data_IF_513334928035
#
_entry.id   IF_513334928035
#
_cell.length_a   1.000
_cell.length_b   1.000
_cell.length_c   1.000
_cell.angle_alpha   90.00
_cell.angle_beta   90.00
_cell.angle_gamma   90.00
#
_symmetry.space_group_name_H-M   'P 1'
#
loop_
_entity.id
_entity.type
_entity.pdbx_description
1 polymer ?
#
# COMPACT_ATOMS: atom_id res chain seq x y z
N UNK A 1 8.43 6.32 4.07
CA UNK A 1 7.14 5.33 4.46
C UNK A 1 7.70 3.75 3.68
N UNK A 2 7.38 2.87 4.99
CA UNK A 2 7.88 1.63 4.73
C UNK A 2 7.09 0.68 4.05
N UNK A 3 7.11 -0.27 3.05
CA UNK A 3 6.32 -1.17 2.76
C UNK A 3 7.24 -2.37 2.85
N UNK A 4 6.26 -3.31 2.98
CA UNK A 4 6.72 -4.86 3.42
C UNK A 4 5.62 -5.63 2.72
N UNK A 5 6.25 -6.50 2.09
CA UNK A 5 5.40 -8.25 1.64
C UNK A 5 5.56 -8.46 2.77
N UNK A 6 4.07 -9.03 3.08
CA UNK A 6 4.07 -10.06 4.14
C UNK A 6 2.86 -11.52 3.59
N UNK A 7 3.88 -12.22 4.69
CA UNK A 7 3.25 -13.71 4.76
C UNK A 7 2.20 -13.84 5.98
N UNK A 8 1.21 -14.55 5.52
CA UNK A 8 0.40 -14.97 6.93
C UNK A 8 0.25 -16.53 7.19
N UNK A 9 0.35 -16.84 8.77
CA UNK A 9 0.07 -18.14 8.87
C UNK A 9 -1.26 -18.51 9.77
N UNK A 10 -2.07 -19.64 9.80
CA UNK A 10 -2.92 -19.85 10.90
C UNK A 10 -2.94 -21.28 10.39
N UNK A 11 -3.88 -21.90 11.35
CA UNK A 11 -3.72 -23.07 11.34
C UNK A 11 -2.89 -23.80 12.18
N UNK A 12 -2.12 -23.18 13.10
CA UNK A 12 -0.83 -23.58 14.25
C UNK A 12 0.60 -22.99 13.48
N UNK A 13 1.71 -23.96 14.71
CA UNK A 13 2.77 -23.05 14.31
C UNK A 13 3.62 -23.84 13.05
N UNK A 14 3.02 -24.92 12.40
CA UNK A 14 3.37 -25.61 11.43
C UNK A 14 2.71 -25.53 10.16
N UNK A 15 1.64 -24.93 10.06
CA UNK A 15 0.94 -24.51 9.31
C UNK A 15 1.61 -23.86 8.06
N UNK A 16 1.53 -24.15 6.96
CA UNK A 16 2.20 -23.33 5.91
C UNK A 16 2.14 -21.70 5.86
N UNK A 17 3.20 -20.87 5.55
CA UNK A 17 2.90 -19.55 5.03
C UNK A 17 2.05 -19.17 3.55
N UNK A 18 1.28 -18.35 3.97
CA UNK A 18 0.59 -18.10 2.75
C UNK A 18 0.85 -16.77 2.36
N UNK A 19 0.56 -15.89 1.32
CA UNK A 19 1.31 -14.46 0.73
C UNK A 19 -0.55 -13.31 1.45
N UNK A 20 0.28 -13.06 2.10
CA UNK A 20 -0.53 -11.28 2.98
C UNK A 20 -0.75 -10.35 2.24
N UNK A 21 -0.24 -10.10 1.48
CA UNK A 21 -0.08 -9.00 0.24
C UNK A 21 0.51 -8.14 1.13
N UNK A 22 0.53 -6.82 1.02
CA UNK A 22 1.31 -5.60 1.62
C UNK A 22 0.80 -4.76 2.70
N UNK A 23 1.61 -4.82 3.76
CA UNK A 23 1.32 -3.52 4.85
C UNK A 23 2.47 -2.28 4.75
N UNK A 24 1.80 -1.35 4.41
CA UNK A 24 2.31 0.25 4.71
C UNK A 24 2.79 0.80 5.67
N UNK A 25 3.05 0.82 6.59
CA UNK A 25 3.35 1.37 7.83
C UNK A 25 4.84 2.30 8.12
N UNK A 26 4.87 3.12 9.17
CA UNK A 26 5.83 4.24 9.41
C UNK A 26 5.73 5.52 8.01
N UNK A 27 6.55 6.45 8.53
CA UNK A 27 6.15 7.58 7.90
C UNK A 27 7.69 8.89 7.46
N UNK A 28 8.69 7.94 8.12
CA UNK A 28 10.16 8.52 8.01
C UNK A 28 10.71 7.74 6.74
N UNK A 29 11.40 8.70 5.92
CA UNK A 29 12.32 8.09 4.78
C UNK A 29 13.50 7.22 5.54
N UNK A 30 14.23 8.14 6.23
CA UNK A 30 15.38 7.29 6.75
C UNK A 30 15.36 6.23 8.30
N UNK A 31 14.38 6.35 8.43
CA UNK A 31 14.44 5.07 9.89
C UNK A 31 12.78 3.98 9.80
N UNK A 32 13.03 2.91 9.72
CA UNK A 32 12.12 1.92 9.52
C UNK A 32 11.39 1.47 11.35
N UNK A 33 9.80 1.40 10.82
CA UNK A 33 9.64 0.77 12.07
C UNK A 33 9.53 -0.43 12.36
N UNK A 34 10.36 -0.77 13.89
CA UNK A 34 10.35 -1.79 14.49
C UNK A 34 9.77 -2.13 15.13
N UNK A 35 8.82 -1.70 15.90
CA UNK A 35 7.11 -2.26 16.51
C UNK A 35 5.87 -1.26 15.72
N UNK A 36 5.04 -2.55 15.91
CA UNK A 36 3.32 -1.92 15.99
C UNK A 36 2.49 -2.75 16.58
N UNK A 37 2.06 -1.76 17.66
CA UNK A 37 1.00 -2.73 18.28
C UNK A 37 -0.54 -2.11 18.65
N UNK A 38 -1.03 -1.73 17.82
CA UNK A 38 -1.78 -1.15 17.15
C UNK A 38 -3.57 -2.12 17.69
N UNK A 39 -4.57 -1.96 18.23
CA UNK A 39 -5.78 -2.61 18.45
C UNK A 39 -7.36 -1.71 18.06
N UNK A 40 -8.19 -2.31 17.72
CA UNK A 40 -9.85 -1.68 16.94
C UNK A 40 -10.56 -1.97 18.64
N UNK A 41 -11.07 -1.38 18.82
CA UNK A 41 -12.87 -2.09 19.92
C UNK A 41 -13.88 -1.86 18.65
N UNK A 42 -13.89 -1.32 17.32
CA UNK A 42 -14.78 -1.05 16.96
C UNK A 42 -15.17 -1.95 15.29
N UNK A 43 -14.54 -2.88 15.19
CA UNK A 43 -14.40 -3.65 13.97
C UNK A 43 -13.66 -3.35 12.95
N UNK A 44 -11.97 -2.39 13.19
CA UNK A 44 -11.49 -2.30 12.04
C UNK A 44 -11.76 -0.82 11.31
N UNK A 45 -12.01 0.03 11.99
CA UNK A 45 -12.69 1.27 12.17
C UNK A 45 -11.90 2.38 12.14
N UNK A 46 -11.24 2.44 13.85
CA UNK A 46 -9.94 2.95 14.29
C UNK A 46 -9.44 1.87 14.97
N UNK A 47 -8.10 2.36 14.83
CA UNK A 47 -7.25 1.64 15.86
C UNK A 47 -6.21 2.84 16.84
N UNK A 48 -5.61 2.50 17.87
CA UNK A 48 -5.28 2.96 18.73
C UNK A 48 -4.03 2.03 19.72
N UNK A 49 -2.77 2.41 20.30
CA UNK A 49 -2.11 2.29 20.29
C UNK A 49 -0.61 2.60 20.46
N UNK A 50 0.42 1.83 19.38
CA UNK A 50 1.74 2.66 19.59
C UNK A 50 2.88 2.09 18.24
N UNK A 51 3.74 2.89 18.08
CA UNK A 51 4.43 2.56 17.37
C UNK A 51 6.04 2.73 17.63
N UNK A 52 7.53 1.71 17.16
CA UNK A 52 8.62 2.70 17.68
C UNK A 52 9.62 2.56 16.59
N UNK A 53 9.80 3.60 16.18
CA UNK A 53 10.83 3.68 15.00
C UNK A 53 12.01 3.69 15.57
N UNK A 54 13.60 3.04 14.74
CA UNK A 54 15.04 2.07 15.65
C UNK A 54 15.46 3.72 15.88
N UNK A 55 15.51 3.31 17.26
CA UNK A 55 16.69 3.56 17.75
C UNK A 55 15.73 4.94 19.15
N UNK A 56 14.52 4.69 18.65
CA UNK A 56 13.75 5.62 19.43
C UNK A 56 12.85 4.84 20.63
N UNK A 57 11.92 5.29 21.24
CA UNK A 57 11.10 4.84 21.66
C UNK A 57 9.53 4.54 22.00
N UNK A 58 8.26 3.95 22.48
CA UNK A 58 6.81 3.86 21.45
C UNK A 58 6.36 5.12 21.66
N UNK A 59 6.09 5.81 20.73
CA UNK A 59 4.88 6.92 19.84
C UNK A 59 3.45 6.46 20.14
N UNK A 60 2.51 7.43 20.72
CA UNK A 60 1.34 6.76 20.19
C UNK A 60 0.72 6.95 18.87
N UNK A 61 -0.09 6.28 18.32
CA UNK A 61 -0.70 5.98 16.94
C UNK A 61 -2.60 6.16 17.18
N UNK A 62 -2.84 6.99 16.35
CA UNK A 62 -4.26 6.48 16.13
C UNK A 62 -4.47 6.28 14.52
N UNK A 63 -5.08 5.82 14.23
CA UNK A 63 -5.79 5.32 12.61
C UNK A 63 -6.85 5.37 12.81
N UNK A 64 -7.96 5.96 11.74
CA UNK A 64 -8.73 6.03 10.92
C UNK A 64 -9.19 5.86 9.35
N UNK A 65 -10.03 4.60 9.35
CA UNK A 65 -10.21 4.34 7.97
C UNK A 65 -10.88 5.44 7.25
N UNK A 66 -10.19 5.27 6.32
CA UNK A 66 -10.38 5.91 4.92
C UNK A 66 -11.13 5.28 3.66
N UNK A 67 -10.20 4.16 3.43
CA UNK A 67 -11.38 3.27 2.02
C UNK A 67 -10.36 1.82 2.71
N UNK A 68 -11.00 0.77 2.07
CA UNK A 68 -10.71 -0.53 2.35
C UNK A 68 -8.82 -0.58 2.31
N UNK A 69 -8.73 -1.32 3.52
CA UNK A 69 -7.15 -1.45 4.40
C UNK A 69 -6.91 0.05 4.42
N UNK A 70 -7.10 1.06 3.59
CA UNK A 70 -6.37 2.56 4.38
C UNK A 70 -7.00 3.12 5.09
N UNK A 71 -6.01 4.01 5.84
CA UNK A 71 -5.82 4.69 6.95
C UNK A 71 -5.58 6.11 7.21
N UNK A 72 -6.08 6.80 7.42
CA UNK A 72 -5.24 7.71 7.97
C UNK A 72 -4.84 7.84 9.51
N UNK A 73 -3.64 8.20 9.81
CA UNK A 73 -2.23 8.09 10.71
C UNK A 73 -2.54 9.45 11.02
N UNK A 74 -2.34 9.32 12.99
CA UNK A 74 -1.49 10.44 13.37
C UNK A 74 -0.42 10.06 14.57
N UNK A 75 0.16 10.00 14.73
CA UNK A 75 1.64 10.23 15.68
C UNK A 75 1.54 11.11 16.93
N UNK A 76 1.78 10.29 18.27
CA UNK A 76 1.77 11.07 19.42
C UNK A 76 3.56 11.39 19.61
N UNK A 77 3.80 11.96 20.11
CA UNK A 77 5.20 12.00 20.99
C UNK A 77 5.56 13.33 22.02
N UNK A 78 6.20 13.01 22.66
CA UNK A 78 6.79 14.46 24.01
C UNK A 78 5.55 14.10 25.30
N UNK A 79 4.47 12.48 25.41
CA UNK A 79 3.86 12.72 26.30
C UNK A 79 2.52 12.33 26.09
N UNK A 80 1.34 12.12 26.94
CA UNK A 80 -0.06 12.00 26.36
C UNK A 80 -0.57 12.92 26.44
N UNK A 81 -0.17 14.50 26.53
CA UNK A 81 -0.27 15.72 26.52
C UNK A 81 -0.11 16.37 25.08
N UNK A 82 0.59 16.02 24.62
CA UNK A 82 1.34 16.14 23.60
C UNK A 82 0.10 16.07 22.27
N UNK A 83 0.62 17.34 21.39
CA UNK A 83 -0.75 16.92 19.62
C UNK A 83 -0.58 15.92 19.24
N UNK A 84 -1.23 15.51 18.67
CA UNK A 84 -1.17 14.45 17.81
C UNK A 84 -0.81 15.31 16.51
N UNK A 85 -0.09 14.55 15.49
CA UNK A 85 0.72 14.94 14.04
C UNK A 85 0.10 13.80 13.01
N UNK A 86 0.18 14.47 11.64
CA UNK A 86 -0.46 13.53 10.42
C UNK A 86 1.28 12.55 10.51
N UNK A 87 0.69 11.23 10.29
CA UNK A 87 1.75 10.81 9.84
C UNK A 87 1.13 9.50 8.56
N UNK A 88 -0.06 10.39 7.21
CA UNK A 88 0.11 10.24 6.56
C UNK A 88 -0.92 9.09 6.33
N UNK A 89 -0.88 8.54 5.02
CA UNK A 89 -1.45 6.82 4.67
C UNK A 89 -1.32 5.47 5.22
N UNK A 90 -1.72 4.35 5.83
CA UNK A 90 -1.29 3.26 6.29
C UNK A 90 -2.02 2.20 5.26
N UNK A 91 -1.28 1.40 4.98
CA UNK A 91 -2.15 -0.01 4.46
C UNK A 91 -2.11 -0.99 5.29
N UNK A 92 -2.82 -0.99 6.13
CA UNK A 92 -3.15 -2.08 7.12
C UNK A 92 -4.48 -2.97 7.09
N UNK A 93 -3.49 -4.40 6.53
CA UNK A 93 -4.54 -6.04 6.06
C UNK A 93 -4.26 -6.09 4.29
N UNK A 94 -5.23 -6.72 4.21
CA UNK A 94 -5.07 -7.13 2.51
C UNK A 94 -6.55 -7.66 2.18
N UNK A 95 -7.16 -8.11 3.12
CA UNK A 95 -7.90 -8.94 2.96
C UNK A 95 -9.50 -7.91 2.59
N UNK A 96 -10.06 -8.56 1.35
CA UNK A 96 -11.49 -7.94 1.29
C UNK A 96 -12.94 -8.26 1.98
N UNK A 97 -12.97 -7.55 2.30
CA UNK A 97 -14.69 -6.88 2.87
C UNK A 97 -14.29 -7.63 4.46
N UNK A 98 -12.63 -7.56 5.07
CA UNK A 98 -13.07 -8.19 6.61
C UNK A 98 -11.49 -7.12 7.13
N UNK A 99 -11.85 -6.07 7.47
CA UNK A 99 -10.70 -5.46 8.56
C UNK A 99 -10.04 -6.40 9.42
N UNK A 100 -8.68 -5.92 9.35
CA UNK A 100 -7.64 -6.42 10.52
C UNK A 100 -8.28 -5.20 11.67
N UNK A 101 -8.15 -6.23 12.98
CA UNK A 101 -8.62 -5.06 14.39
C UNK A 101 -7.59 -5.48 15.38
N UNK A 102 -6.78 -5.88 15.11
CA UNK A 102 -5.04 -5.97 15.77
C UNK A 102 -3.78 -6.23 14.78
N UNK A 103 -2.81 -5.75 15.71
CA UNK A 103 -1.64 -6.03 15.26
C UNK A 103 -0.39 -5.75 15.96
N UNK A 104 -0.13 -6.86 16.35
CA UNK A 104 1.73 -6.70 17.67
C UNK A 104 2.65 -7.07 16.56
N UNK A 105 3.59 -6.32 16.07
CA UNK A 105 4.48 -6.41 15.31
C UNK A 105 5.79 -6.48 15.64
N UNK A 106 6.83 -7.13 15.60
CA UNK A 106 8.54 -6.36 16.11
C UNK A 106 9.37 -6.86 15.00
N UNK A 107 10.51 -6.06 15.58
CA UNK A 107 11.58 -6.53 14.75
C UNK A 107 12.76 -6.55 15.01
N UNK A 108 13.60 -7.18 15.01
CA UNK A 108 15.28 -7.56 15.52
C UNK A 108 16.06 -7.17 14.62
N UNK A 109 16.11 -6.56 13.57
CA UNK A 109 16.92 -6.31 12.49
C UNK A 109 16.86 -4.92 11.85
N UNK A 110 16.86 -3.89 13.03
CA UNK A 110 16.40 -2.47 12.60
C UNK A 110 15.21 -1.79 11.44
N UNK A 111 13.81 -3.12 11.62
CA UNK A 111 13.15 -3.07 10.57
C UNK A 111 13.06 -3.22 9.17
N UNK A 112 14.06 -4.23 8.52
CA UNK A 112 14.11 -4.87 7.60
C UNK A 112 13.35 -5.77 7.78
N UNK A 113 12.34 -6.50 8.82
CA UNK A 113 11.56 -7.36 8.79
C UNK A 113 10.93 -7.31 10.20
N UNK A 114 9.75 -7.71 9.60
CA UNK A 114 8.38 -7.69 11.19
C UNK A 114 8.06 -9.20 10.78
N UNK A 115 8.18 -9.36 12.28
CA UNK A 115 7.47 -10.63 12.66
C UNK A 115 6.39 -10.69 14.27
N UNK A 116 5.46 -11.43 14.08
CA UNK A 116 4.39 -11.24 15.16
C UNK A 116 3.11 -11.52 14.42
N UNK A 117 1.59 -11.04 14.96
CA UNK A 117 0.48 -11.54 14.75
C UNK A 117 -0.63 -10.18 14.40
N UNK A 118 -1.67 -10.93 13.39
CA UNK A 118 -2.33 -9.80 13.18
C UNK A 118 -3.79 -10.69 13.45
N UNK A 119 -4.68 -9.37 13.88
CA UNK A 119 -5.97 -10.56 13.71
C UNK A 119 -7.47 -9.77 12.85
N UNK A 120 -7.72 -10.39 11.75
CA UNK A 120 -9.44 -10.09 11.32
C UNK A 120 -10.11 -9.95 11.71
N UNK A 121 -11.36 -9.14 12.08
CA UNK A 121 -12.65 -9.26 12.74
C UNK A 121 -12.90 -10.48 12.36
N UNK A 122 -13.72 -10.69 14.02
CA UNK A 122 -14.48 -12.45 13.88
C UNK A 122 -13.26 -13.80 13.87
N UNK A 123 -12.29 -12.78 13.82
CA UNK A 123 -11.39 -14.10 13.81
C UNK A 123 -10.38 -14.20 15.17
N UNK A 124 -9.11 -15.60 15.47
CA UNK A 124 -8.11 -15.14 16.80
C UNK A 124 -7.08 -14.74 15.12
N UNK A 125 -5.92 -14.33 16.36
CA UNK A 125 -4.47 -14.14 16.10
C UNK A 125 -4.31 -14.83 14.62
N UNK A 126 -3.87 -14.67 13.93
CA UNK A 126 -2.59 -15.17 12.49
C UNK A 126 -1.07 -15.05 13.01
N UNK A 127 -0.60 -15.75 12.45
CA UNK A 127 1.36 -15.63 12.28
C UNK A 127 1.27 -14.35 10.98
N UNK A 128 2.23 -13.49 11.59
CA UNK A 128 2.50 -12.37 10.38
C UNK A 128 3.90 -12.17 10.16
N UNK A 129 4.68 -12.55 9.27
CA UNK A 129 6.10 -12.23 8.80
C UNK A 129 6.14 -10.95 7.49
N UNK A 130 6.65 -9.85 7.52
CA UNK A 130 6.90 -9.05 6.59
C UNK A 130 8.42 -8.60 6.36
N UNK A 131 8.57 -8.59 5.20
CA UNK A 131 9.95 -7.86 5.01
C UNK A 131 9.95 -6.95 4.02
N UNK A 132 11.24 -6.03 4.18
CA UNK A 132 11.13 -4.42 2.92
C UNK A 132 10.74 -5.16 1.98
N UNK A 133 9.88 -4.29 1.37
CA UNK A 133 9.96 -3.93 -0.34
C UNK A 133 9.79 -3.39 -1.21
N UNK A 134 10.65 -2.50 -2.20
CA UNK A 134 11.21 -1.83 -2.95
C UNK A 134 10.08 -0.78 -3.64
N UNK A 135 8.52 -0.91 -3.53
CA UNK A 135 7.68 -0.69 -3.78
C UNK A 135 7.61 0.82 -3.30
N UNK A 136 7.48 1.66 -4.59
CA UNK A 136 7.06 3.38 -4.45
C UNK A 136 5.62 3.85 -4.12
N UNK A 137 5.26 4.44 -2.94
CA UNK A 137 4.18 4.53 -2.33
C UNK A 137 3.26 5.64 -2.91
N UNK A 138 2.18 5.65 -3.42
CA UNK A 138 1.20 7.21 -3.72
C UNK A 138 0.09 7.35 -3.16
N UNK A 139 0.30 8.39 -2.60
CA UNK A 139 -1.52 8.75 -2.20
C UNK A 139 -2.04 9.19 -3.63
N UNK A 140 -3.26 8.78 -3.80
CA UNK A 140 -4.55 8.49 -5.11
C UNK A 140 -5.15 9.44 -4.69
N UNK A 141 -5.42 10.49 -5.36
CA UNK A 141 -7.11 10.97 -5.62
C UNK A 141 -7.89 10.39 -6.85
N UNK A 142 -9.10 10.37 -6.94
CA UNK A 142 -10.03 10.17 -8.08
C UNK A 142 -10.86 11.14 -7.89
N UNK A 143 -11.58 11.52 -9.38
CA UNK A 143 -12.37 12.36 -9.57
C UNK A 143 -13.72 11.77 -10.46
N UNK A 144 -14.59 11.75 -10.23
CA UNK A 144 -15.96 11.45 -11.25
C UNK A 144 -16.91 12.63 -11.39
N UNK A 145 -17.86 12.60 -11.74
CA UNK A 145 -18.93 13.88 -12.51
C UNK A 145 -18.33 15.11 -13.01
N UNK A 146 -17.02 14.46 -13.82
CA UNK A 146 -16.74 15.88 -14.80
C UNK A 146 -15.84 16.26 -14.18
N UNK A 147 -14.50 17.51 -15.34
CA UNK A 147 -13.68 18.02 -14.38
C UNK A 147 -13.77 18.77 -14.05
N UNK A 148 -14.69 19.60 -13.36
CA UNK A 148 -15.23 20.69 -12.39
C UNK A 148 -15.27 19.59 -10.81
N UNK A 149 -15.84 18.68 -10.96
CA UNK A 149 -16.30 17.58 -9.86
C UNK A 149 -14.92 17.68 -8.51
N UNK A 150 -15.10 17.20 -7.10
CA UNK A 150 -14.27 17.27 -6.21
C UNK A 150 -13.64 15.92 -6.45
N UNK A 151 -11.96 16.17 -6.44
CA UNK A 151 -11.04 15.20 -5.87
C UNK A 151 -11.64 14.64 -4.39
N UNK A 152 -11.49 13.07 -4.62
CA UNK A 152 -11.81 12.14 -3.57
C UNK A 152 -10.78 11.27 -3.07
N UNK A 153 -10.51 11.29 -1.98
CA UNK A 153 -9.70 9.72 -1.51
C UNK A 153 -9.35 8.64 -2.21
N UNK A 154 -8.20 8.41 -3.06
CA UNK A 154 -8.67 7.10 -3.40
C UNK A 154 -7.90 6.14 -3.36
N UNK A 155 -7.25 6.07 -2.13
CA UNK A 155 -6.36 5.00 -0.83
C UNK A 155 -5.13 5.42 -1.38
N UNK A 156 -4.08 4.66 -0.46
CA UNK A 156 -2.72 4.26 -1.22
C UNK A 156 -2.43 3.11 -2.04
N UNK A 157 -1.48 3.43 -2.88
CA UNK A 157 -0.87 2.76 -4.43
C UNK A 157 0.40 2.80 -4.06
N UNK A 158 0.73 1.17 -4.42
CA UNK A 158 2.46 1.14 -4.32
C UNK A 158 2.42 0.51 -5.67
N UNK A 159 3.18 1.02 -6.47
CA UNK A 159 3.63 0.81 -7.44
C UNK A 159 5.07 0.84 -7.63
N UNK A 160 5.49 0.46 -8.65
CA UNK A 160 7.37 -0.21 -9.34
C UNK A 160 8.09 -1.01 -7.98
N UNK A 161 9.43 -1.52 -8.77
CA UNK A 161 9.97 -2.43 -8.15
C UNK A 161 11.39 -1.63 -7.78
N UNK A 162 11.46 -0.28 -8.01
CA UNK A 162 12.98 0.24 -7.67
C UNK A 162 13.11 1.09 -7.07
N UNK A 163 13.64 0.99 -6.15
CA UNK A 163 13.87 1.90 -4.84
C UNK A 163 14.62 3.52 -5.79
N UNK A 164 15.08 3.33 -6.39
CA UNK A 164 15.85 4.69 -6.71
C UNK A 164 15.26 5.25 -8.23
N UNK A 165 14.36 4.41 -8.60
CA UNK A 165 13.53 5.06 -10.49
C UNK A 165 12.38 4.81 -10.30
N UNK A 166 11.25 6.29 -9.65
CA UNK A 166 9.89 5.95 -9.92
C UNK A 166 9.84 5.89 -11.48
N UNK A 167 8.28 5.48 -11.19
CA UNK A 167 7.49 4.99 -12.57
C UNK A 167 6.97 6.29 -13.03
N UNK A 168 7.06 6.68 -14.35
CA UNK A 168 6.76 7.71 -14.92
C UNK A 168 5.32 7.71 -15.96
N UNK A 169 5.25 6.61 -16.36
CA UNK A 169 3.65 6.06 -16.83
C UNK A 169 3.31 4.91 -16.77
N UNK A 170 2.13 4.68 -16.36
CA UNK A 170 1.54 3.19 -16.70
C UNK A 170 0.18 3.15 -17.49
N UNK A 171 0.46 2.67 -18.70
CA UNK A 171 -0.94 2.36 -19.23
C UNK A 171 -1.79 0.49 -19.18
N UNK A 172 -2.34 0.66 -18.88
CA UNK A 172 -2.95 -1.26 -18.41
C UNK A 172 -3.95 -1.46 -18.52
N UNK A 173 -4.81 -2.53 -18.55
CA UNK A 173 -5.98 -3.33 -19.03
C UNK A 173 -6.46 -4.25 -18.38
N UNK A 174 -7.44 -4.50 -18.17
CA UNK A 174 -8.21 -5.88 -17.97
C UNK A 174 -9.49 -6.81 -19.18
N UNK A 175 -9.36 -7.69 -19.10
CA UNK A 175 -10.50 -8.87 -19.97
C UNK A 175 -11.25 -9.29 -19.06
N UNK A 176 -10.68 -9.21 -17.83
CA UNK A 176 -11.47 -10.30 -16.82
C UNK A 176 -11.42 -9.57 -15.67
N UNK A 177 -12.69 -7.93 -15.41
CA UNK A 177 -12.60 -7.66 -14.17
C UNK A 177 -11.66 -7.29 -13.62
N UNK A 178 -10.36 -7.28 -13.64
CA UNK A 178 -9.46 -6.82 -12.34
C UNK A 178 -8.51 -8.03 -12.11
N UNK A 179 -8.79 -9.07 -12.71
CA UNK A 179 -7.92 -10.02 -11.90
C UNK A 179 -6.54 -10.30 -12.87
N UNK A 180 -6.15 -10.07 -13.86
CA UNK A 180 -5.17 -9.50 -14.42
C UNK A 180 -5.22 -8.34 -15.22
N UNK A 181 -4.02 -7.77 -14.90
CA UNK A 181 -4.14 -6.81 -15.90
C UNK A 181 -2.46 -6.54 -17.31
N UNK A 182 -2.71 -6.38 -17.75
CA UNK A 182 -1.55 -6.16 -18.91
C UNK A 182 -1.59 -5.00 -19.69
N UNK A 183 -0.31 -4.95 -20.06
CA UNK A 183 -0.10 -3.49 -21.06
C UNK A 183 1.27 -2.76 -20.66
N UNK A 184 1.72 -1.58 -20.61
CA UNK A 184 3.40 -0.98 -20.48
C UNK A 184 3.67 -0.21 -19.14
N UNK A 185 4.76 -0.40 -18.96
CA UNK A 185 4.93 0.71 -17.89
C UNK A 185 6.31 1.53 -18.29
N UNK A 186 6.62 2.54 -17.23
CA UNK A 186 7.85 3.05 -18.03
C UNK A 186 8.72 3.91 -16.65
N UNK A 187 9.99 3.25 -16.33
CA UNK A 187 10.69 4.04 -15.47
C UNK A 187 11.00 5.34 -15.99
N UNK A 188 11.49 6.02 -14.52
CA UNK A 188 12.11 7.43 -15.10
C UNK A 188 13.77 7.47 -16.01
N UNK A 189 13.82 7.61 -17.17
CA UNK A 189 14.92 7.36 -18.23
C UNK A 189 15.04 6.28 -18.67
N UNK A 190 13.96 5.74 -19.26
CA UNK A 190 13.58 4.19 -20.17
C UNK A 190 12.55 4.31 -21.08
N UNK A 191 12.33 3.52 -22.00
CA UNK A 191 11.40 3.51 -22.95
C UNK A 191 10.25 2.29 -21.91
N UNK A 192 9.08 2.29 -22.66
CA UNK A 192 8.33 1.37 -21.95
C UNK A 192 8.28 -0.12 -21.99
N UNK A 193 8.43 -0.58 -20.57
CA UNK A 193 7.99 -2.18 -20.58
C UNK A 193 7.09 -2.84 -20.65
N UNK A 194 7.42 -4.30 -20.97
CA UNK A 194 5.99 -5.26 -20.82
C UNK A 194 5.55 -5.19 -19.56
N UNK A 195 4.29 -5.05 -19.29
CA UNK A 195 3.33 -5.31 -17.73
C UNK A 195 2.67 -6.08 -17.58
N UNK A 196 2.33 -7.06 -17.02
CA UNK A 196 1.63 -8.20 -16.74
C UNK A 196 1.24 -8.36 -15.46
N UNK A 197 -0.03 -8.17 -14.44
CA UNK A 197 -0.15 -8.47 -13.01
C UNK A 197 -1.27 -9.23 -12.58
N UNK A 198 -1.09 -10.38 -11.80
CA UNK A 198 -2.13 -11.09 -11.36
C UNK A 198 -2.47 -10.72 -10.23
N UNK A 199 -3.72 -10.52 -10.03
CA UNK A 199 -4.64 -10.25 -8.91
C UNK A 199 -3.92 -11.27 -7.50
N UNK A 200 -3.67 -11.09 -6.18
CA UNK A 200 -3.67 -12.24 -5.18
C UNK A 200 -4.61 -12.07 -4.20
N UNK A 201 -4.28 -10.95 -4.01
CA UNK A 201 -6.03 -10.42 -3.00
C UNK A 201 -6.17 -9.11 -3.13
N UNK A 202 -7.24 -8.71 -2.55
CA UNK A 202 -7.89 -7.07 -2.83
C UNK A 202 -7.78 -6.25 -3.35
N UNK A 203 -7.55 -5.18 -4.51
CA UNK A 203 -6.28 -4.32 -4.99
C UNK A 203 -4.34 -4.94 -4.69
N UNK A 204 -4.21 -6.12 -4.39
CA UNK A 204 -2.91 -6.41 -4.69
C UNK A 204 -2.72 -7.20 -5.58
N UNK A 205 -1.26 -7.00 -6.27
CA UNK A 205 -1.06 -7.98 -7.41
C UNK A 205 0.21 -8.59 -7.33
N UNK A 206 0.54 -9.40 -7.75
CA UNK A 206 1.74 -9.95 -7.87
C UNK A 206 2.19 -9.67 -9.72
N UNK A 207 3.06 -8.89 -10.06
CA UNK A 207 3.22 -8.59 -11.01
C UNK A 207 4.52 -8.86 -12.12
N UNK A 208 4.99 -8.97 -13.28
CA UNK A 208 5.90 -8.99 -14.02
C UNK A 208 6.15 -8.34 -14.77
N UNK A 209 7.02 -8.03 -14.74
CA UNK A 209 8.21 -7.20 -15.98
C UNK A 209 8.86 -7.69 -17.38
N UNK A 210 8.95 -7.51 -18.38
CA UNK A 210 9.13 -7.75 -19.71
C UNK A 210 9.90 -6.67 -20.30
N UNK A 211 11.55 -7.10 -20.67
CA UNK A 211 12.35 -6.07 -21.17
C UNK A 211 12.88 -6.42 -21.96
N UNK A 212 13.48 -5.87 -23.43
CA UNK A 212 14.24 -6.36 -24.43
C UNK A 212 13.48 -7.04 -25.70
N UNK A 213 12.22 -6.96 -25.89
CA UNK A 213 11.49 -7.30 -26.66
C UNK A 213 10.20 -8.08 -26.21
N UNK A 214 9.12 -8.45 -27.29
CA UNK A 214 8.27 -9.70 -26.97
C UNK A 214 8.59 -11.01 -26.70
N UNK A 215 9.74 -11.34 -27.41
CA UNK A 215 10.45 -13.34 -26.65
C UNK A 215 10.88 -13.21 -25.36
N UNK A 216 11.34 -11.56 -25.04
CA UNK A 216 12.27 -12.22 -23.90
C UNK A 216 11.44 -12.59 -22.56
N UNK A 217 11.92 -13.00 -21.70
CA UNK A 217 12.04 -13.40 -20.43
C UNK A 217 10.67 -12.93 -19.80
N UNK A 218 9.93 -12.84 -18.96
CA UNK A 218 9.41 -12.19 -17.87
C UNK A 218 10.15 -12.23 -16.58
N UNK A 219 10.61 -10.71 -16.05
CA UNK A 219 11.15 -11.06 -14.76
C UNK A 219 10.07 -10.60 -13.71
N UNK A 220 10.42 -10.61 -12.36
CA UNK A 220 9.89 -10.75 -11.03
C UNK A 220 9.61 -8.95 -11.22
N UNK A 221 8.47 -8.29 -10.93
CA UNK A 221 8.20 -6.83 -10.90
C UNK A 221 7.46 -6.58 -9.16
N UNK A 222 7.83 -7.67 -8.20
CA UNK A 222 7.11 -7.17 -7.07
C UNK A 222 6.07 -7.47 -6.82
N UNK A 223 5.37 -6.94 -5.56
CA UNK A 223 3.99 -6.93 -5.61
C UNK A 223 3.30 -5.43 -5.30
N UNK A 224 2.34 -5.48 -6.14
CA UNK A 224 1.63 -3.91 -6.47
C UNK A 224 0.17 -3.87 -5.67
N UNK A 225 0.02 -2.68 -5.40
CA UNK A 225 -1.46 -2.05 -4.44
C UNK A 225 -2.41 -1.38 -5.59
N UNK A 226 -2.69 -1.32 -6.27
CA UNK A 226 -3.39 -1.07 -7.41
C UNK A 226 -5.03 -0.70 -7.58
N UNK A 227 -5.83 0.62 -7.16
CA UNK A 227 -6.98 0.37 -6.20
C UNK A 227 -7.50 0.65 -5.21
N UNK A 228 -8.81 0.86 -4.70
CA UNK A 228 -8.31 0.97 -3.42
C UNK A 228 -9.78 0.23 -2.92
N UNK A 229 -10.75 -0.23 -3.73
CA UNK A 229 -12.16 -0.79 -3.25
C UNK A 229 -12.58 -2.21 -3.70
N UNK A 230 -11.54 -2.51 -2.94
CA UNK A 230 -11.37 -3.79 -2.64
C UNK A 230 -12.41 -4.92 -3.03
N UNK A 231 -13.71 -4.78 -3.18
CA UNK A 231 -15.15 -5.22 -4.22
C UNK A 231 -14.93 -5.47 -5.58
N UNK A 232 -14.43 -3.88 -6.26
CA UNK A 232 -14.26 -3.62 -7.42
C UNK A 232 -13.32 -3.67 -8.37
N UNK A 233 -12.84 -4.62 -9.25
CA UNK A 233 -11.23 -4.73 -9.74
C UNK A 233 -11.43 -3.22 -10.95
N UNK A 234 -9.87 -2.86 -10.18
CA UNK A 234 -9.47 -1.78 -11.69
C UNK A 234 -9.61 -3.08 -13.33
N UNK A 235 -10.20 -2.21 -13.84
CA UNK A 235 -9.85 -2.45 -15.59
C UNK A 235 -9.10 -1.89 -16.53
N UNK A 236 -8.75 -0.75 -15.98
CA UNK A 236 -7.68 0.33 -16.95
C UNK A 236 -7.21 1.30 -15.58
N UNK A 237 -6.15 1.51 -16.27
CA UNK A 237 -5.27 2.67 -15.89
C UNK A 237 -4.20 3.03 -16.58
N UNK A 238 -4.25 4.66 -16.77
CA UNK A 238 -3.58 5.11 -18.04
C UNK A 238 -3.25 6.37 -17.52
N UNK A 239 -2.03 6.48 -17.14
CA UNK A 239 -1.62 7.98 -16.12
C UNK A 239 0.42 8.22 -16.76
N UNK A 240 0.64 9.25 -16.90
CA UNK A 240 1.92 9.64 -17.07
C UNK A 240 2.44 10.77 -16.33
N UNK A 241 3.77 11.14 -15.85
CA UNK A 241 4.07 11.92 -15.14
C UNK A 241 3.74 12.89 -15.75
N UNK A 242 3.16 14.34 -15.00
CA UNK A 242 2.97 15.56 -15.26
C UNK A 242 3.67 16.62 -14.17
N UNK A 243 5.01 16.44 -14.12
CA UNK A 243 5.46 16.93 -12.67
C UNK A 243 5.73 16.74 -11.45
N UNK A 244 4.39 16.94 -10.22
CA UNK A 244 4.79 16.48 -9.32
C UNK A 244 4.38 15.34 -9.10
N UNK A 245 3.58 14.58 -10.07
CA UNK A 245 3.16 13.08 -9.88
C UNK A 245 2.26 12.58 -11.06
N UNK A 246 1.99 11.63 -10.54
CA UNK A 246 1.48 10.65 -12.27
C UNK A 246 -0.18 10.96 -12.34
N UNK A 247 -0.47 11.76 -13.54
CA UNK A 247 -2.20 11.90 -13.85
C UNK A 247 -2.79 11.59 -14.87
N UNK A 248 -3.81 11.40 -14.80
CA UNK A 248 -4.67 10.40 -16.20
C UNK A 248 -5.98 9.76 -15.67
N UNK A 249 -6.25 8.38 -16.02
CA UNK A 249 -8.17 8.29 -16.01
C UNK A 249 -7.44 6.77 -15.44
N UNK A 250 -8.72 6.19 -14.46
CA UNK A 250 -8.69 4.97 -14.39
C UNK A 250 -9.87 4.37 -14.51
N UNK A 251 -9.93 2.84 -14.34
CA UNK A 251 -11.64 2.33 -14.57
C UNK A 251 -12.09 1.24 -13.54
N UNK A 252 -12.63 1.50 -12.91
CA UNK A 252 -13.50 -0.04 -12.14
C UNK A 252 -14.32 -0.74 -12.92
N UNK A 253 -14.13 -1.87 -12.86
CA UNK A 253 -15.46 -2.73 -13.58
C UNK A 253 -16.59 -2.63 -13.35
N UNK A 254 -17.27 -2.34 -14.80
CA UNK A 254 -18.54 -1.65 -14.55
C UNK A 254 -19.09 -0.24 -14.41
N UNK A 255 -17.91 0.78 -14.88
CA UNK A 255 -18.27 1.73 -14.65
C UNK A 255 -17.30 2.32 -15.69
N UNK A 256 -17.52 3.53 -15.54
CA UNK A 256 -16.77 5.21 -16.93
C UNK A 256 -15.50 4.88 -16.76
N UNK A 257 -14.76 5.57 -17.58
CA UNK A 257 -12.95 6.36 -16.83
C UNK A 257 -13.65 7.17 -15.63
N UNK A 258 -12.72 7.67 -14.82
CA UNK A 258 -12.49 8.55 -13.45
C UNK A 258 -11.45 9.15 -13.46
N UNK A 259 -11.31 10.55 -13.15
CA UNK A 259 -9.77 10.73 -13.24
C UNK A 259 -9.19 10.03 -12.10
N UNK A 260 -7.75 10.17 -12.17
CA UNK A 260 -6.92 10.04 -10.96
C UNK A 260 -5.16 10.99 -11.09
N UNK A 261 -5.14 10.78 -10.03
CA UNK A 261 -4.13 11.34 -9.33
C UNK A 261 -2.85 10.71 -8.77
N UNK A 262 -2.15 10.49 -8.89
CA UNK A 262 -0.93 9.81 -8.04
C UNK A 262 0.07 11.04 -7.66
N UNK A 263 -0.09 11.37 -6.17
CA UNK A 263 1.21 12.04 -6.12
C UNK A 263 1.94 11.09 -4.94
N UNK A 264 3.00 11.05 -5.04
CA UNK A 264 4.22 10.50 -4.04
C UNK A 264 3.98 10.67 -2.87
N UNK A 265 3.99 9.60 -1.88
CA UNK A 265 3.48 9.88 -0.51
C UNK A 265 4.84 10.55 0.19
N UNK A 266 5.10 11.93 0.21
CA UNK A 266 6.39 12.36 0.48
C UNK A 266 6.10 12.35 2.45
N UNK A 267 6.95 12.26 3.21
CA UNK A 267 6.64 12.51 4.47
C UNK A 267 6.99 14.01 4.60
N UNK A 268 6.20 15.14 4.92
CA UNK A 268 6.20 16.61 4.88
C UNK A 268 6.90 16.86 6.48
N UNK A 269 6.92 15.91 7.10
CA UNK A 269 7.63 15.82 8.43
C UNK A 269 8.69 16.31 8.88
N UNK A 270 10.14 16.73 7.17
CA UNK A 270 10.83 17.24 7.48
C UNK A 270 11.03 18.79 7.07
N UNK A 271 10.13 19.04 6.99
CA UNK A 271 10.10 20.65 6.42
C UNK A 271 10.08 21.73 7.71
N UNK A 272 9.76 21.64 9.17
CA UNK A 272 9.77 22.28 10.07
C UNK A 272 10.50 22.02 10.87
N UNK A 273 11.93 21.44 10.68
CA UNK A 273 13.09 20.97 11.66
C UNK A 273 13.78 21.92 11.48
#
# INVERSE_FOLDING_TARGET
MTIYATQNQWGGNSAPWHDGGLLSIGNRADQNPIALQIQSGDGGKNFTGTMTYEGEGPIGVRATLVTTNCYQVENQWGGSSAPWHDAGLFLLGARNGQNAVAFDLNSSDGGQTLTGTMTYAGEGPIGVKGSVSSGTSFDATNQWGGNSAPWHQGGLWVLGCRPDQPIVALDISSADNGRTLTGTMTYSGEGPIGFKATQTMADTYSVLNQWGGDQAPWHDGGVWVIGCRGTQGVVAVNVTNQGSGLNGTMTYAGEGPIGLNLVLAVNEALADA
#
